data_IF_647454424007
#
_entry.id   IF_647454424007
#
_cell.length_a   1.000
_cell.length_b   1.000
_cell.length_c   1.000
_cell.angle_alpha   90.00
_cell.angle_beta   90.00
_cell.angle_gamma   90.00
#
_symmetry.space_group_name_H-M   'P 1'
#
loop_
_entity.id
_entity.type
_entity.pdbx_description
1 polymer ?
#
# COMPACT_ATOMS: atom_id res chain seq x y z
N UNK A 1 21.55 -16.48 -3.19
CA UNK A 1 20.42 -17.80 -2.94
C UNK A 1 21.31 -19.01 -3.62
N UNK A 2 21.33 -19.70 -3.12
CA UNK A 2 21.89 -20.99 -3.71
C UNK A 2 20.58 -21.97 -5.08
N UNK A 3 20.99 -21.85 -6.01
CA UNK A 3 19.84 -22.44 -6.55
C UNK A 3 19.41 -23.77 -6.30
N UNK A 4 18.45 -24.12 -6.56
CA UNK A 4 17.96 -25.79 -5.80
C UNK A 4 18.22 -26.46 -7.32
N UNK A 5 18.21 -27.88 -7.14
CA UNK A 5 19.34 -28.81 -8.18
C UNK A 5 18.17 -28.99 -8.91
N UNK A 6 17.12 -29.13 -9.46
CA UNK A 6 15.92 -29.31 -10.29
C UNK A 6 15.02 -28.40 -10.10
N UNK A 7 14.24 -27.80 -11.43
CA UNK A 7 13.13 -27.16 -11.41
C UNK A 7 12.27 -28.11 -12.86
N UNK A 8 10.56 -27.67 -12.23
CA UNK A 8 9.74 -28.11 -13.53
C UNK A 8 8.75 -27.00 -13.60
N UNK A 9 8.16 -27.17 -14.47
CA UNK A 9 7.00 -26.70 -14.96
C UNK A 9 5.55 -26.49 -14.07
N UNK A 10 5.06 -25.49 -13.76
CA UNK A 10 4.08 -25.16 -12.51
C UNK A 10 2.74 -25.80 -13.05
N UNK A 11 2.52 -25.48 -14.54
CA UNK A 11 1.32 -25.65 -15.06
C UNK A 11 1.00 -24.54 -14.87
N UNK A 12 0.91 -23.05 -14.81
CA UNK A 12 0.43 -22.16 -14.65
C UNK A 12 1.35 -20.76 -15.07
N UNK A 13 1.00 -20.27 -16.53
CA UNK A 13 1.74 -19.41 -17.46
C UNK A 13 2.70 -18.16 -16.88
N UNK A 14 1.68 -17.74 -15.83
CA UNK A 14 2.20 -16.46 -14.68
C UNK A 14 3.35 -16.87 -13.87
N UNK A 15 3.23 -18.10 -13.94
CA UNK A 15 4.25 -18.71 -12.66
C UNK A 15 5.91 -19.10 -13.47
N UNK A 16 5.49 -19.87 -14.46
CA UNK A 16 6.47 -20.34 -14.91
C UNK A 16 7.02 -21.70 -14.43
N UNK A 17 8.37 -21.62 -14.34
CA UNK A 17 9.06 -22.98 -13.88
C UNK A 17 8.90 -22.84 -12.42
N UNK A 18 9.19 -23.75 -10.96
CA UNK A 18 8.93 -24.20 -9.45
C UNK A 18 10.22 -25.09 -9.38
N UNK A 19 10.93 -24.93 -8.31
CA UNK A 19 11.67 -25.98 -7.85
C UNK A 19 10.73 -27.31 -7.78
N UNK A 20 11.39 -28.59 -8.07
CA UNK A 20 10.84 -29.47 -8.28
C UNK A 20 9.68 -29.89 -7.17
N UNK A 21 9.90 -29.87 -5.78
CA UNK A 21 9.39 -30.22 -4.60
C UNK A 21 8.47 -29.10 -4.12
N UNK A 22 8.03 -28.35 -4.79
CA UNK A 22 7.30 -26.95 -4.79
C UNK A 22 5.88 -27.65 -5.75
N UNK A 23 4.96 -27.22 -5.27
CA UNK A 23 3.11 -27.57 -5.59
C UNK A 23 2.83 -25.94 -6.42
N UNK A 24 2.13 -25.88 -7.31
CA UNK A 24 0.93 -24.44 -7.58
C UNK A 24 0.00 -24.98 -7.09
N UNK A 25 -0.87 -24.53 -6.29
CA UNK A 25 -1.89 -24.82 -5.24
C UNK A 25 -2.62 -23.59 -5.61
N UNK A 26 -4.53 -23.87 -5.72
CA UNK A 26 -5.15 -22.87 -5.78
C UNK A 26 -5.20 -22.26 -4.12
N UNK A 27 -5.24 -20.82 -4.21
CA UNK A 27 -5.49 -20.31 -2.77
C UNK A 27 -6.52 -20.94 -2.07
N UNK A 28 -7.95 -21.21 -2.64
CA UNK A 28 -9.55 -21.58 -1.64
C UNK A 28 -8.62 -23.45 -0.98
N UNK A 29 -7.38 -23.97 -1.41
CA UNK A 29 -7.46 -25.41 -1.19
C UNK A 29 -6.03 -24.88 0.14
N UNK A 30 -5.51 -24.09 0.28
CA UNK A 30 -4.77 -23.26 1.45
C UNK A 30 -5.16 -22.59 2.61
N UNK A 31 -6.47 -21.94 1.67
CA UNK A 31 -7.04 -20.52 2.91
C UNK A 31 -8.51 -21.28 2.92
N UNK A 32 -8.64 -21.93 3.56
CA UNK A 32 -10.76 -22.47 3.47
C UNK A 32 -10.91 -21.31 3.75
N UNK A 33 -10.88 -19.89 4.42
CA UNK A 33 -12.13 -18.91 4.93
C UNK A 33 -11.53 -17.64 3.17
N UNK A 34 -12.65 -17.39 2.69
CA UNK A 34 -12.47 -16.14 1.91
C UNK A 34 -13.36 -15.41 2.14
N UNK A 35 -13.53 -14.46 2.32
CA UNK A 35 -15.15 -13.48 2.34
C UNK A 35 -14.41 -12.25 1.40
N UNK A 36 -15.93 -11.17 2.01
CA UNK A 36 -15.67 -9.78 2.18
C UNK A 36 -16.58 -9.39 3.06
N UNK A 37 -16.43 -8.06 3.38
CA UNK A 37 -16.74 -7.13 4.07
C UNK A 37 -19.10 -6.87 3.65
N UNK A 38 -18.99 -5.91 4.89
CA UNK A 38 -20.30 -4.85 4.47
C UNK A 38 -20.04 -3.68 4.43
N UNK A 39 -21.11 -2.65 3.81
CA UNK A 39 -20.95 -1.42 3.81
C UNK A 39 -22.07 -1.06 4.54
N UNK A 40 -22.27 -0.37 5.76
CA UNK A 40 -23.36 0.14 6.30
C UNK A 40 -23.78 0.93 5.91
N UNK A 41 -24.93 1.47 6.01
CA UNK A 41 -25.70 2.84 4.94
C UNK A 41 -25.36 4.40 5.71
N UNK A 42 -24.63 5.06 4.93
CA UNK A 42 -23.54 5.94 4.51
C UNK A 42 -25.13 7.08 5.48
N UNK A 43 -25.93 7.19 5.27
CA UNK A 43 -26.82 8.08 5.42
C UNK A 43 -27.11 7.88 7.27
N UNK A 44 -27.25 6.84 7.72
CA UNK A 44 -26.54 6.84 9.19
C UNK A 44 -25.43 7.06 9.89
N UNK A 45 -25.47 8.32 9.79
CA UNK A 45 -24.83 8.77 10.99
C UNK A 45 -24.30 7.98 12.49
N UNK A 46 -25.32 7.71 12.77
CA UNK A 46 -24.95 6.80 14.13
C UNK A 46 -24.28 5.05 13.74
N UNK A 47 -24.27 4.88 12.73
CA UNK A 47 -23.26 3.78 12.59
C UNK A 47 -21.75 4.05 11.90
N UNK A 48 -21.44 5.28 12.70
CA UNK A 48 -19.81 5.96 12.51
C UNK A 48 -19.52 6.70 13.50
N UNK A 49 -18.07 6.52 14.11
CA UNK A 49 -17.47 7.21 15.01
C UNK A 49 -16.49 6.98 15.02
N UNK A 50 -15.28 7.92 15.46
CA UNK A 50 -13.60 8.38 16.01
C UNK A 50 -13.29 7.32 16.61
N UNK A 51 -14.17 6.60 17.44
CA UNK A 51 -13.48 6.21 18.81
C UNK A 51 -14.44 4.58 18.50
N UNK A 52 -14.82 3.95 17.50
CA UNK A 52 -15.85 3.03 17.22
C UNK A 52 -14.66 1.78 16.71
N UNK A 53 -15.24 1.04 16.20
CA UNK A 53 -14.47 -0.54 16.07
C UNK A 53 -14.24 -0.35 14.57
N UNK A 54 -12.86 -1.22 14.15
CA UNK A 54 -11.93 -0.84 13.39
C UNK A 54 -12.92 -1.46 11.45
N UNK A 55 -13.13 -0.21 10.37
CA UNK A 55 -13.46 -0.64 9.97
C UNK A 55 -12.91 -0.03 8.33
N UNK A 56 -12.22 -1.47 7.99
CA UNK A 56 -11.28 -1.35 6.83
C UNK A 56 -12.27 -1.03 5.32
N UNK A 57 -11.27 -0.28 4.23
CA UNK A 57 -11.80 0.35 3.21
C UNK A 57 -10.52 0.42 2.36
N UNK A 58 -10.99 0.19 0.66
CA UNK A 58 -10.34 -0.63 0.17
C UNK A 58 -8.96 0.56 -0.33
N UNK A 59 -9.26 2.25 0.40
CA UNK A 59 -8.58 3.14 0.54
C UNK A 59 -7.35 2.89 1.38
N UNK A 60 -7.43 1.76 2.56
CA UNK A 60 -6.95 1.67 3.53
C UNK A 60 -5.34 1.18 3.58
N UNK A 61 -5.41 0.40 1.82
CA UNK A 61 -4.66 -0.50 1.53
C UNK A 61 -3.55 0.00 0.63
N UNK A 62 -2.15 -0.55 1.44
CA UNK A 62 -1.16 0.76 0.55
C UNK A 62 0.44 -0.70 0.08
N UNK A 63 0.14 -1.90 -0.21
CA UNK A 63 1.01 -2.85 -0.13
C UNK A 63 1.81 -2.58 0.97
N UNK A 64 1.01 -3.00 2.36
CA UNK A 64 1.46 -3.04 3.64
C UNK A 64 1.06 -3.81 4.48
N UNK A 65 1.93 -3.34 6.05
CA UNK A 65 1.13 -3.83 7.24
C UNK A 65 -0.26 -2.65 7.74
N UNK A 66 -1.15 -3.11 7.97
CA UNK A 66 -2.38 -2.64 8.51
C UNK A 66 -2.46 -2.37 10.04
N UNK A 67 -2.03 -1.02 10.54
CA UNK A 67 -2.39 -1.25 11.94
C UNK A 67 -3.22 0.07 12.31
N UNK A 68 -4.16 0.68 11.70
CA UNK A 68 -5.69 1.36 11.92
C UNK A 68 -6.31 1.13 10.37
N UNK A 69 -7.41 2.06 10.91
CA UNK A 69 -8.38 2.28 9.56
C UNK A 69 -8.51 3.75 9.28
N UNK A 70 -8.85 4.01 8.57
CA UNK A 70 -9.27 5.51 8.14
C UNK A 70 -10.47 5.36 8.96
N UNK A 71 -11.69 4.45 8.74
CA UNK A 71 -12.68 4.70 9.13
C UNK A 71 -13.26 4.29 10.70
N UNK A 72 -14.16 4.26 11.48
CA UNK A 72 -14.26 3.40 12.29
C UNK A 72 -15.92 3.04 11.98
N UNK A 73 -16.41 2.16 13.09
CA UNK A 73 -17.78 1.82 13.03
C UNK A 73 -18.63 1.78 14.89
N UNK A 74 -19.51 1.96 14.51
CA UNK A 74 -20.37 1.94 16.09
C UNK A 74 -20.34 0.11 16.34
N UNK A 75 -20.60 -0.15 17.87
CA UNK A 75 -21.21 -2.00 18.15
C UNK A 75 -22.64 -1.72 17.49
N UNK A 76 -23.56 -0.49 17.15
CA UNK A 76 -25.01 -0.58 16.52
C UNK A 76 -24.82 -1.56 15.20
N UNK A 77 -23.75 -0.39 14.60
CA UNK A 77 -23.57 -1.05 13.05
C UNK A 77 -23.47 -2.12 12.96
N UNK A 78 -22.28 -2.73 13.49
CA UNK A 78 -21.59 -4.83 13.63
C UNK A 78 -23.36 -4.89 14.12
N UNK A 79 -24.24 -4.74 15.21
CA UNK A 79 -25.08 -6.13 15.06
C UNK A 79 -26.35 -5.89 13.90
N UNK A 80 -26.50 -4.53 13.87
CA UNK A 80 -27.53 -4.44 12.68
C UNK A 80 -27.51 -4.78 11.20
N UNK A 81 -26.11 -4.63 11.03
CA UNK A 81 -25.80 -4.83 9.84
C UNK A 81 -24.80 -6.53 9.53
N UNK A 82 -25.09 -7.28 10.76
CA UNK A 82 -24.23 -8.23 10.87
C UNK A 82 -23.06 -8.64 10.89
N UNK A 83 -22.11 -7.49 11.04
CA UNK A 83 -20.46 -7.70 10.31
C UNK A 83 -19.89 -8.41 10.96
N UNK A 84 -18.93 -9.16 10.10
CA UNK A 84 -17.55 -10.05 10.83
C UNK A 84 -16.06 -9.52 10.90
N UNK A 85 -16.02 -9.86 11.79
CA UNK A 85 -14.65 -9.19 12.45
C UNK A 85 -13.76 -10.22 11.63
N UNK A 86 -12.53 -9.56 11.35
CA UNK A 86 -11.03 -10.82 10.80
C UNK A 86 -9.59 -10.57 11.68
N UNK A 87 -9.55 -11.77 11.53
CA UNK A 87 -8.16 -11.70 12.74
C UNK A 87 -6.97 -11.56 12.42
N UNK A 88 -6.37 -10.51 13.10
CA UNK A 88 -4.92 -10.63 12.66
C UNK A 88 -4.00 -11.54 11.73
N UNK A 89 -3.19 -11.16 10.73
CA UNK A 89 -2.68 -11.91 9.74
C UNK A 89 -3.35 -12.21 8.68
N UNK A 90 -4.76 -11.88 8.64
CA UNK A 90 -5.57 -11.95 7.05
C UNK A 90 -4.67 -11.03 6.77
N UNK A 91 -4.87 -11.76 5.20
CA UNK A 91 -4.59 -11.05 3.92
C UNK A 91 -6.06 -10.33 3.30
N UNK A 92 -5.35 -9.46 2.82
CA UNK A 92 -6.91 -8.21 2.15
C UNK A 92 -6.28 -7.92 1.15
N UNK A 93 -7.27 -7.84 0.14
CA UNK A 93 -6.76 -7.44 -1.49
C UNK A 93 -8.33 -6.62 -2.16
N UNK A 94 -8.14 -5.51 -2.45
CA UNK A 94 -8.87 -4.51 -3.55
C UNK A 94 -9.64 -5.19 -4.62
N UNK A 95 -11.03 -5.79 -4.41
CA UNK A 95 -11.19 -6.38 -5.49
C UNK A 95 -11.88 -5.05 -6.84
N UNK A 96 -12.31 -4.09 -6.26
CA UNK A 96 -11.94 -2.85 -7.39
C UNK A 96 -12.02 -1.67 -7.00
N UNK A 97 -12.45 -0.50 -7.68
CA UNK A 97 -11.45 0.94 -7.29
C UNK A 97 -10.45 1.43 -8.23
N UNK A 98 -10.02 2.26 -7.63
CA UNK A 98 -8.75 2.94 -7.70
C UNK A 98 -7.44 2.35 -7.84
N UNK A 99 -7.91 1.13 -6.06
CA UNK A 99 -6.88 0.51 -5.75
C UNK A 99 -6.65 -0.81 -5.69
N UNK A 100 -7.64 -1.09 -6.97
CA UNK A 100 -7.90 -2.61 -7.63
C UNK A 100 -6.57 -3.10 -7.66
N UNK A 101 -6.54 -4.67 -6.94
CA UNK A 101 -5.37 -5.17 -6.79
C UNK A 101 -4.14 -4.73 -5.25
N UNK A 102 -4.79 -3.53 -4.82
CA UNK A 102 -3.97 -3.46 -3.44
C UNK A 102 -3.72 -4.36 -2.79
N UNK A 103 -2.73 -4.24 -1.82
CA UNK A 103 -2.91 -5.65 -0.75
C UNK A 103 -2.62 -5.26 0.65
N UNK A 104 -3.21 -5.49 1.40
CA UNK A 104 -2.75 -5.50 3.03
C UNK A 104 -2.78 -7.03 3.66
N UNK A 105 -1.57 -6.59 4.81
CA UNK A 105 -1.83 -7.50 5.94
C UNK A 105 -2.10 -7.44 7.17
N UNK A 106 -3.00 -7.74 7.90
CA UNK A 106 -3.90 -6.93 8.85
C UNK A 106 -2.79 -7.36 10.52
N UNK A 107 -2.22 -6.21 10.73
CA UNK A 107 -2.09 -6.19 12.39
C UNK A 107 -2.95 -5.62 13.37
N UNK A 108 -4.22 -5.74 12.75
CA UNK A 108 -5.15 -5.07 13.74
C UNK A 108 -6.67 -6.20 13.49
N UNK A 109 -7.22 -6.62 14.13
CA UNK A 109 -8.69 -7.12 14.35
C UNK A 109 -9.55 -5.68 13.30
N UNK A 110 -10.03 -6.44 12.07
CA UNK A 110 -11.22 -5.42 11.76
C UNK A 110 -12.30 -5.75 10.46
N UNK A 111 -13.55 -5.61 10.75
CA UNK A 111 -14.52 -5.54 9.67
C UNK A 111 -13.92 -4.98 8.58
N UNK A 112 -14.50 -5.18 7.46
CA UNK A 112 -14.46 -4.36 6.32
C UNK A 112 -15.56 -4.16 5.33
N UNK A 113 -15.34 -3.28 3.95
CA UNK A 113 -16.76 -3.33 3.36
C UNK A 113 -16.37 -4.30 2.30
N UNK A 114 -17.54 -4.19 1.24
CA UNK A 114 -18.05 -5.43 0.41
C UNK A 114 -16.61 -5.31 -0.73
N UNK A 115 -16.38 -4.12 -0.86
CA UNK A 115 -14.90 -3.96 -1.75
C UNK A 115 -13.31 -5.02 -1.52
N UNK A 116 -13.34 -5.30 -0.24
CA UNK A 116 -12.37 -5.90 0.14
C UNK A 116 -12.67 -7.37 0.21
N UNK A 117 -11.84 -8.18 -0.52
CA UNK A 117 -11.81 -9.53 -0.19
C UNK A 117 -10.90 -9.99 1.03
N UNK A 118 -10.62 -10.43 2.28
CA UNK A 118 -10.49 -10.99 3.02
C UNK A 118 -10.11 -12.64 2.92
N UNK A 119 -8.63 -13.24 2.86
CA UNK A 119 -7.73 -14.22 3.36
C UNK A 119 -7.84 -14.64 4.63
N UNK A 120 -8.05 -15.42 5.08
CA UNK A 120 -8.11 -15.70 6.61
C UNK A 120 -6.79 -16.40 6.72
N UNK A 121 -5.87 -16.42 7.50
CA UNK A 121 -4.98 -17.18 8.07
C UNK A 121 -5.14 -18.54 8.21
N UNK A 122 -4.47 -19.70 7.78
CA UNK A 122 -4.53 -21.10 7.67
C UNK A 122 -2.81 -21.60 8.28
N UNK A 123 -3.04 -22.68 9.26
CA UNK A 123 -1.76 -23.44 9.26
C UNK A 123 -1.22 -24.38 8.30
N UNK A 124 -1.42 -23.57 6.44
CA UNK A 124 -1.18 -24.71 5.76
C UNK A 124 0.05 -23.75 5.17
N UNK A 125 -0.18 -22.09 5.38
CA UNK A 125 0.59 -21.30 4.34
C UNK A 125 0.91 -20.17 5.52
N UNK A 126 2.29 -20.01 5.43
CA UNK A 126 2.65 -18.58 6.17
C UNK A 126 1.93 -16.91 5.66
N UNK A 127 1.12 -16.52 6.90
CA UNK A 127 0.40 -15.19 5.82
C UNK A 127 1.43 -13.80 5.53
N UNK A 128 2.61 -13.87 5.55
CA UNK A 128 3.65 -13.05 4.93
C UNK A 128 3.59 -13.37 3.70
N UNK A 129 3.86 -15.04 3.54
CA UNK A 129 4.28 -15.50 1.93
C UNK A 129 2.91 -15.49 1.57
N UNK A 130 1.78 -15.27 1.81
CA UNK A 130 0.36 -14.97 1.17
C UNK A 130 0.31 -13.78 0.60
N UNK A 131 0.60 -12.63 1.51
CA UNK A 131 0.95 -11.58 1.26
C UNK A 131 1.82 -10.52 0.36
N UNK A 132 3.02 -11.48 0.02
CA UNK A 132 3.94 -11.23 -1.18
C UNK A 132 3.27 -12.16 -2.29
N UNK A 133 2.93 -12.87 -2.27
CA UNK A 133 2.50 -14.21 -3.10
C UNK A 133 0.86 -12.84 -3.79
N UNK A 134 0.24 -12.27 -3.48
CA UNK A 134 -0.88 -11.19 -3.80
C UNK A 134 0.12 -10.36 -4.05
N UNK A 135 0.99 -9.75 -3.99
CA UNK A 135 1.45 -8.79 -4.44
C UNK A 135 2.20 -9.14 -5.99
N UNK A 136 2.90 -10.31 -6.29
CA UNK A 136 3.59 -10.62 -7.52
C UNK A 136 2.47 -10.78 -8.01
N UNK A 137 0.92 -11.74 -8.24
CA UNK A 137 -0.10 -11.90 -8.73
C UNK A 137 -1.14 -10.60 -9.21
N UNK A 138 -1.02 -9.56 -8.91
CA UNK A 138 -1.69 -8.12 -9.38
C UNK A 138 -1.45 -8.65 -10.39
N UNK A 139 -0.83 -8.61 -11.06
CA UNK A 139 -0.90 -8.55 -13.12
C UNK A 139 -1.89 -9.57 -13.40
N UNK A 140 -1.90 -10.96 -13.40
CA UNK A 140 -2.23 -12.09 -13.40
C UNK A 140 -4.15 -11.45 -13.18
N UNK A 141 -4.52 -10.91 -11.89
CA UNK A 141 -5.70 -11.34 -11.61
C UNK A 141 -6.56 -9.80 -12.33
N UNK A 142 -5.75 -9.01 -12.70
CA UNK A 142 -5.66 -7.69 -13.32
C UNK A 142 -6.29 -8.54 -14.57
N UNK A 143 -5.81 -9.16 -15.32
CA UNK A 143 -5.73 -10.06 -17.18
C UNK A 143 -7.06 -10.56 -16.47
N UNK A 144 -7.31 -11.15 -15.53
CA UNK A 144 -8.22 -12.18 -15.03
C UNK A 144 -9.78 -11.13 -14.92
N UNK A 145 -9.19 -10.21 -14.68
CA UNK A 145 -10.85 -9.58 -14.23
C UNK A 145 -11.85 -9.30 -15.85
N UNK A 146 -12.84 -9.21 -15.35
CA UNK A 146 -13.91 -8.50 -15.88
C UNK A 146 -14.51 -7.07 -15.70
N UNK A 147 -15.21 -6.49 -17.34
CA UNK A 147 -14.95 -4.99 -17.50
C UNK A 147 -14.13 -4.25 -17.96
N UNK A 148 -14.36 -3.97 -19.46
CA UNK A 148 -13.72 -3.42 -20.04
C UNK A 148 -13.22 -1.75 -19.62
N UNK A 149 -14.11 -1.46 -18.78
CA UNK A 149 -13.71 0.41 -17.98
C UNK A 149 -13.46 0.11 -17.05
N UNK A 150 -14.14 -0.51 -16.01
CA UNK A 150 -13.55 -0.79 -14.39
C UNK A 150 -13.57 -2.43 -14.17
N UNK A 151 -12.10 -2.51 -14.57
CA UNK A 151 -11.62 -3.78 -13.96
C UNK A 151 -12.18 -3.99 -13.13
N UNK A 152 -12.82 -5.23 -12.31
CA UNK A 152 -13.21 -6.04 -11.18
C UNK A 152 -12.83 -7.61 -10.85
N UNK A 153 -11.90 -7.47 -9.88
CA UNK A 153 -11.42 -8.91 -9.49
C UNK A 153 -12.47 -9.21 -8.44
N UNK A 154 -13.33 -10.61 -8.46
CA UNK A 154 -14.21 -11.65 -8.25
C UNK A 154 -13.41 -12.34 -7.25
N UNK A 155 -14.28 -12.76 -5.86
CA UNK A 155 -14.00 -13.61 -5.27
C UNK A 155 -13.68 -14.54 -5.55
N UNK A 156 -14.46 -15.44 -6.81
CA UNK A 156 -14.25 -16.41 -7.69
C UNK A 156 -12.61 -16.42 -8.52
N UNK A 157 -11.90 -15.62 -8.30
CA UNK A 157 -10.69 -14.93 -9.60
C UNK A 157 -9.86 -15.30 -8.43
N UNK A 158 -10.01 -15.02 -6.76
CA UNK A 158 -8.95 -15.11 -6.03
C UNK A 158 -9.05 -16.61 -5.53
N UNK A 159 -10.05 -16.80 -5.26
CA UNK A 159 -10.33 -18.61 -4.99
C UNK A 159 -9.63 -19.60 -6.23
N UNK A 160 -9.67 -19.13 -7.42
CA UNK A 160 -9.23 -20.10 -8.14
C UNK A 160 -7.47 -19.66 -8.71
N UNK A 161 -7.36 -18.11 -7.78
CA UNK A 161 -5.88 -17.95 -8.83
C UNK A 161 -4.76 -19.30 -7.80
N UNK A 162 -3.82 -19.69 -8.50
CA UNK A 162 -3.01 -20.76 -8.32
C UNK A 162 -1.89 -19.83 -8.11
N UNK A 163 -1.01 -19.92 -6.52
CA UNK A 163 0.40 -19.39 -6.08
C UNK A 163 1.23 -20.98 -5.96
N UNK A 164 2.56 -20.68 -6.27
CA UNK A 164 3.45 -21.56 -5.48
C UNK A 164 3.46 -21.66 -4.34
N UNK A 165 3.78 -22.95 -4.07
CA UNK A 165 3.61 -23.44 -2.11
C UNK A 165 4.65 -24.31 -1.92
N UNK A 166 5.66 -23.55 -1.24
CA UNK A 166 7.08 -24.17 -0.70
C UNK A 166 6.93 -25.09 0.63
N UNK A 167 7.39 -25.65 1.11
CA UNK A 167 7.03 -26.26 2.17
C UNK A 167 6.98 -25.22 3.53
N UNK A 168 6.89 -25.24 4.77
CA UNK A 168 6.55 -23.96 5.25
C UNK A 168 7.80 -23.70 5.89
N UNK A 169 8.66 -23.92 5.73
CA UNK A 169 10.35 -23.94 6.44
C UNK A 169 10.95 -22.73 5.37
N UNK A 170 10.47 -22.57 4.30
CA UNK A 170 10.92 -22.37 2.93
C UNK A 170 9.83 -20.88 2.68
N UNK A 171 8.94 -20.92 3.41
CA UNK A 171 7.68 -19.93 2.88
C UNK A 171 8.39 -18.89 4.55
N UNK A 172 8.57 -19.47 5.50
CA UNK A 172 9.02 -18.65 6.51
C UNK A 172 10.27 -17.80 6.02
N UNK A 173 11.17 -18.66 5.51
CA UNK A 173 12.74 -17.87 5.31
C UNK A 173 12.88 -16.71 3.86
N UNK A 174 11.72 -17.39 3.13
CA UNK A 174 11.25 -16.53 2.24
C UNK A 174 10.40 -15.05 2.27
N UNK A 175 9.57 -15.22 3.43
CA UNK A 175 8.68 -13.93 3.60
C UNK A 175 10.15 -13.16 4.83
N UNK A 176 10.74 -14.03 5.38
CA UNK A 176 11.50 -13.05 6.46
C UNK A 176 12.96 -12.32 5.49
N UNK A 177 13.49 -12.98 4.10
CA UNK A 177 13.91 -12.25 3.75
C UNK A 177 13.23 -11.56 2.77
N UNK A 178 11.87 -11.45 2.33
CA UNK A 178 11.77 -9.92 1.66
C UNK A 178 11.17 -9.40 2.78
N UNK A 179 11.16 -9.33 4.02
CA UNK A 179 10.81 -8.00 4.81
C UNK A 179 12.09 -7.14 4.93
N UNK A 180 13.34 -8.45 5.58
CA UNK A 180 14.33 -7.26 5.71
C UNK A 180 14.74 -6.62 4.42
N UNK A 181 14.52 -7.12 3.06
CA UNK A 181 15.24 -6.84 1.85
C UNK A 181 13.93 -5.44 1.49
N UNK A 182 12.83 -5.63 1.58
CA UNK A 182 11.41 -4.36 1.19
C UNK A 182 11.76 -2.86 2.02
N UNK A 183 12.38 -3.45 3.38
CA UNK A 183 12.19 -2.70 4.59
C UNK A 183 13.60 -1.70 4.23
N UNK A 184 14.33 -2.25 3.60
CA UNK A 184 15.99 -1.49 3.34
C UNK A 184 15.64 -0.87 2.24
N UNK A 185 14.81 -1.39 0.99
CA UNK A 185 14.06 -0.06 -0.28
C UNK A 185 13.93 0.79 0.54
N UNK A 186 12.38 0.66 1.13
CA UNK A 186 11.31 1.71 1.76
C UNK A 186 12.04 2.80 1.94
N UNK A 187 13.43 2.72 3.08
CA UNK A 187 14.14 3.35 3.92
C UNK A 187 15.16 4.40 2.91
N UNK A 188 15.27 3.69 1.85
CA UNK A 188 16.25 3.96 0.87
C UNK A 188 15.17 5.36 -0.69
N UNK A 189 14.27 4.71 -0.49
CA UNK A 189 12.97 5.66 -0.67
C UNK A 189 12.82 6.42 -0.13
N UNK A 190 12.56 6.64 1.48
CA UNK A 190 12.50 7.35 2.21
C UNK A 190 13.52 8.82 2.34
N UNK A 191 15.04 7.98 2.24
CA UNK A 191 15.75 9.28 2.21
C UNK A 191 15.86 10.07 1.10
N UNK A 192 15.93 9.46 0.03
CA UNK A 192 15.44 9.94 -1.60
C UNK A 192 14.84 10.53 -1.90
N UNK A 193 13.42 10.61 -0.99
CA UNK A 193 12.48 12.13 -1.49
C UNK A 193 12.53 12.89 -0.46
N UNK A 194 13.34 12.76 1.11
CA UNK A 194 13.44 13.75 1.84
C UNK A 194 14.65 14.49 1.08
N UNK A 195 15.55 14.14 0.26
CA UNK A 195 16.63 14.50 -0.74
C UNK A 195 16.04 15.38 -1.37
N UNK A 196 14.86 14.80 -2.24
CA UNK A 196 14.23 15.76 -2.94
C UNK A 196 13.85 17.33 -2.45
N UNK A 197 13.32 16.98 -1.26
CA UNK A 197 12.59 18.20 -0.57
C UNK A 197 13.47 19.06 -0.03
N UNK A 198 14.67 18.46 0.35
CA UNK A 198 15.81 19.93 0.76
C UNK A 198 16.44 20.10 -0.74
N UNK A 199 16.41 19.66 -1.45
CA UNK A 199 17.32 20.02 -2.83
C UNK A 199 16.34 21.34 -3.29
N UNK A 200 14.74 21.09 -3.39
CA UNK A 200 13.67 22.27 -3.53
C UNK A 200 13.81 23.41 -2.87
N UNK A 201 14.23 23.32 -1.44
CA UNK A 201 14.19 23.91 -0.41
C UNK A 201 15.32 24.78 -0.89
N UNK A 202 16.59 24.56 -1.40
CA UNK A 202 17.83 25.00 -1.52
C UNK A 202 17.74 25.71 -2.79
N UNK A 203 16.99 24.90 -3.68
CA UNK A 203 16.41 25.46 -5.21
C UNK A 203 15.88 27.06 -5.57
N UNK A 204 15.20 27.07 -3.97
CA UNK A 204 14.22 28.31 -3.98
C UNK A 204 14.79 28.99 -2.84
N UNK A 205 15.75 29.09 -2.02
CA UNK A 205 16.67 29.64 -1.23
C UNK A 205 17.32 30.75 -2.09
N UNK A 206 18.34 29.26 -3.17
CA UNK A 206 19.27 29.88 -4.04
C UNK A 206 18.44 31.17 -5.00
N UNK A 207 17.72 30.87 -5.55
CA UNK A 207 16.91 31.97 -6.73
C UNK A 207 16.42 33.15 -5.89
N UNK A 208 15.76 33.02 -4.54
CA UNK A 208 15.23 33.79 -3.29
C UNK A 208 16.81 35.24 -3.27
N UNK A 209 17.85 34.09 -3.08
CA UNK A 209 19.11 35.24 -2.22
C UNK A 209 19.24 35.84 -3.84
N UNK A 210 19.35 35.50 -5.33
CA UNK A 210 20.20 35.80 -6.46
C UNK A 210 19.04 37.12 -6.77
N UNK A 211 17.84 36.62 -6.63
CA UNK A 211 17.17 37.55 -7.30
C UNK A 211 16.78 39.20 -6.13
N UNK A 212 16.57 38.92 -4.61
CA UNK A 212 16.79 39.44 -4.03
C UNK A 212 18.04 40.66 -3.67
N UNK A 213 19.38 39.44 -3.37
CA UNK A 213 20.57 40.22 -2.76
C UNK A 213 21.60 39.82 -4.03
N UNK A 214 21.16 39.50 -5.34
CA UNK A 214 22.63 39.51 -6.41
C UNK A 214 23.27 38.29 -5.95
N UNK A 215 24.37 38.20 -6.80
CA UNK A 215 25.36 36.88 -6.81
C UNK A 215 26.61 37.93 -6.06
N UNK A 216 26.82 38.88 -5.65
CA UNK A 216 28.11 39.85 -5.11
C UNK A 216 27.66 39.32 -3.77
N UNK A 217 28.39 38.21 -2.58
CA UNK A 217 28.14 38.34 -1.22
C UNK A 217 28.59 39.28 -0.05
N UNK A 218 29.37 39.92 -0.50
CA UNK A 218 29.88 41.21 0.27
C UNK A 218 29.44 42.63 -0.38
N UNK A 219 27.94 42.45 -0.59
CA UNK A 219 27.57 44.25 -1.34
C UNK A 219 27.08 44.83 -0.29
N UNK A 220 27.07 45.34 -0.16
CA UNK A 220 26.82 46.53 1.36
C UNK A 220 24.97 46.57 0.67
N UNK A 221 24.25 46.16 2.32
CA UNK A 221 22.48 45.67 1.99
C UNK A 221 22.01 47.46 2.31
N UNK A 222 20.87 47.67 2.37
CA UNK A 222 19.70 48.32 2.78
C UNK A 222 18.33 47.85 2.88
N UNK A 223 17.62 48.59 4.02
CA UNK A 223 16.16 48.29 3.98
C UNK A 223 15.40 48.23 2.68
N UNK A 224 14.80 47.79 2.05
CA UNK A 224 13.83 47.78 0.93
C UNK A 224 12.83 48.79 1.05
N UNK A 225 12.21 49.04 2.20
CA UNK A 225 10.72 49.46 2.92
C UNK A 225 10.09 48.54 2.39
N UNK A 226 9.69 47.02 2.08
CA UNK A 226 9.38 45.90 1.58
C UNK A 226 9.35 44.91 2.63
N UNK A 227 8.11 44.42 2.96
CA UNK A 227 8.52 43.65 4.18
C UNK A 227 8.84 42.73 3.56
N UNK A 228 8.34 41.89 2.56
CA UNK A 228 8.45 40.69 1.81
C UNK A 228 9.97 40.71 0.92
N UNK A 229 10.38 41.75 0.49
CA UNK A 229 11.79 41.40 -0.31
C UNK A 229 12.87 41.95 0.99
N UNK A 230 12.55 42.25 2.24
CA UNK A 230 13.53 42.65 3.07
C UNK A 230 15.21 43.20 2.26
N UNK A 231 16.19 42.67 2.47
CA UNK A 231 17.15 43.59 2.19
C UNK A 231 17.98 43.74 0.80
N UNK A 232 17.85 44.73 0.21
CA UNK A 232 18.67 44.37 -1.08
C UNK A 232 20.21 45.27 -1.22
N UNK A 233 20.84 45.04 -2.17
CA UNK A 233 22.05 45.94 -2.24
C UNK A 233 21.92 47.56 -2.30
N UNK A 234 22.61 48.29 -1.81
CA UNK A 234 22.60 49.89 -1.40
C UNK A 234 22.21 50.06 -3.53
N UNK A 235 22.59 49.87 -4.22
CA UNK A 235 22.63 50.45 -5.62
C UNK A 235 21.88 50.03 -6.04
N UNK A 236 20.46 49.27 -5.37
CA UNK A 236 19.56 48.91 -6.39
C UNK A 236 18.39 49.76 -6.10
N UNK A 237 17.25 49.60 -7.05
CA UNK A 237 15.83 50.71 -7.04
C UNK A 237 14.82 49.83 -7.31
N UNK A 238 13.94 50.30 -6.10
CA UNK A 238 12.51 49.45 -6.31
C UNK A 238 11.63 50.33 -7.40
N UNK A 239 11.09 49.60 -8.17
CA UNK A 239 10.35 50.05 -9.27
C UNK A 239 9.11 49.72 -9.33
N UNK A 240 8.06 50.39 -9.64
CA UNK A 240 6.84 49.40 -9.42
C UNK A 240 6.68 49.07 -10.84
N UNK A 241 6.10 48.10 -10.87
CA UNK A 241 5.55 47.63 -12.63
C UNK A 241 4.60 48.87 -13.05
N UNK A 242 4.86 49.07 -14.42
CA UNK A 242 3.82 50.04 -15.16
C UNK A 242 2.70 48.97 -15.98
#
# INVERSE_FOLDING_TARGET
>A
MKKYDAYKDSGVKWIGEIPNHWEAIKISRVHPIIGSGTTPLSSREDYYSEKGLNWLQTGDLNNGLITETSKKITPKAVDECKMKFYPIHSVVIAMYGATIGKVGLLDIETATNQACCIIVPSKRICPKYTFYSFIIAKEELLLSSFGGGQPNISQDIIRKLKVPVPPLSEQQSIASYLDVKTEKIDKMIAKAEKKIEYLDELKQSLITRAVIRGLNPNAPLKDSGMKWIGEIPEHWKIMPFK
#
